data_IF_132228966109
#
_entry.id   IF_132228966109
#
_cell.length_a   1.000
_cell.length_b   1.000
_cell.length_c   1.000
_cell.angle_alpha   90.00
_cell.angle_beta   90.00
_cell.angle_gamma   90.00
#
_symmetry.space_group_name_H-M   'P 1'
#
loop_
_entity.id
_entity.type
_entity.pdbx_description
1 polymer ?
#
# COMPACT_ATOMS: atom_id res chain seq x y z
N UNK A 1 2.26 12.91 -79.31
CA UNK A 1 0.68 11.98 -78.83
C UNK A 1 1.23 10.56 -78.33
N UNK A 2 1.26 10.41 -77.15
CA UNK A 2 0.82 10.59 -76.49
C UNK A 2 1.68 10.58 -74.67
N UNK A 3 2.06 11.07 -74.01
CA UNK A 3 2.85 10.94 -72.72
C UNK A 3 1.59 10.23 -71.59
N UNK A 4 1.84 9.20 -70.99
CA UNK A 4 0.74 8.93 -70.23
C UNK A 4 1.56 9.09 -68.79
N UNK A 5 1.05 9.59 -67.81
CA UNK A 5 1.79 9.53 -66.55
C UNK A 5 1.00 8.98 -65.63
N UNK A 6 1.69 7.57 -65.48
CA UNK A 6 1.01 7.17 -64.05
C UNK A 6 1.23 7.60 -62.46
N UNK A 7 0.13 7.73 -61.88
CA UNK A 7 -0.38 8.10 -60.43
C UNK A 7 0.24 7.02 -59.44
N UNK A 8 1.37 6.79 -59.07
CA UNK A 8 1.24 5.67 -57.82
C UNK A 8 0.61 6.21 -56.44
N UNK A 9 -0.27 5.72 -56.52
CA UNK A 9 -0.94 6.09 -54.66
C UNK A 9 -0.22 5.11 -53.72
N UNK A 10 0.46 6.04 -53.00
CA UNK A 10 1.08 5.54 -52.16
C UNK A 10 0.23 5.72 -50.78
N UNK A 11 -0.46 4.22 -50.66
CA UNK A 11 -1.30 3.76 -49.82
C UNK A 11 -0.13 3.81 -48.23
N UNK A 12 -0.15 4.83 -47.80
CA UNK A 12 0.15 4.85 -46.11
C UNK A 12 -0.60 4.40 -45.57
N UNK A 13 -0.54 2.91 -45.08
CA UNK A 13 -0.89 2.26 -43.72
C UNK A 13 -0.91 3.15 -42.67
N UNK A 14 -1.61 3.93 -42.06
CA UNK A 14 -1.56 4.37 -40.54
C UNK A 14 -2.01 3.03 -40.13
N UNK A 15 -0.45 2.48 -39.31
CA UNK A 15 -1.02 1.69 -38.09
C UNK A 15 -2.05 2.95 -36.96
N UNK A 16 -3.39 2.43 -36.56
CA UNK A 16 -3.53 2.49 -35.75
C UNK A 16 -2.60 2.97 -34.24
N UNK A 17 -2.36 3.53 -33.92
CA UNK A 17 -2.20 3.15 -31.97
C UNK A 17 -3.46 2.49 -31.08
N UNK A 18 -2.79 0.98 -31.20
CA UNK A 18 -3.45 0.67 -30.40
C UNK A 18 -3.97 1.48 -29.09
N UNK A 19 -4.73 2.20 -29.05
CA UNK A 19 -5.28 2.76 -27.68
C UNK A 19 -5.09 1.89 -26.51
N UNK A 20 -4.12 1.89 -25.56
CA UNK A 20 -3.98 0.90 -24.30
C UNK A 20 -5.22 0.78 -23.79
N UNK A 21 -5.30 -0.25 -23.96
CA UNK A 21 -6.84 -1.36 -23.63
C UNK A 21 -7.02 -0.72 -22.33
N UNK A 22 -7.55 -0.23 -21.17
CA UNK A 22 -7.68 0.04 -19.84
C UNK A 22 -6.84 -1.41 -18.89
N UNK A 23 -5.38 -0.65 -18.65
CA UNK A 23 -4.77 -1.35 -17.96
C UNK A 23 -5.64 -1.55 -16.85
N UNK A 24 -5.91 -3.11 -16.55
CA UNK A 24 -6.64 -3.43 -15.30
C UNK A 24 -5.42 -3.50 -14.37
N UNK A 25 -5.95 -3.11 -13.14
CA UNK A 25 -4.77 -3.51 -12.20
C UNK A 25 -4.79 -5.01 -11.68
N UNK A 26 -4.04 -6.11 -12.63
CA UNK A 26 -4.01 -7.27 -12.32
C UNK A 26 -2.27 -7.16 -11.60
N UNK A 27 -1.76 -7.55 -10.36
CA UNK A 27 -0.96 -7.90 -9.82
C UNK A 27 -0.46 -9.05 -10.03
N UNK A 28 1.30 -8.94 -9.74
CA UNK A 28 1.88 -10.20 -11.10
C UNK A 28 1.67 -11.23 -9.68
N UNK A 29 1.15 -12.75 -10.01
CA UNK A 29 1.49 -13.80 -9.39
C UNK A 29 2.68 -13.99 -9.17
N UNK A 30 3.05 -13.93 -8.10
CA UNK A 30 4.49 -14.03 -7.32
C UNK A 30 4.44 -15.03 -6.40
N UNK A 31 3.64 -16.09 -6.96
CA UNK A 31 3.73 -17.72 -6.42
C UNK A 31 3.15 -17.35 -4.58
N UNK A 32 2.65 -18.68 -4.22
CA UNK A 32 2.16 -18.86 -2.53
C UNK A 32 3.56 -18.84 -1.98
N UNK A 33 4.01 -18.47 -0.61
CA UNK A 33 4.38 -19.23 0.72
C UNK A 33 4.33 -19.86 0.67
N UNK A 34 5.20 -21.43 0.62
CA UNK A 34 4.62 -22.27 1.75
C UNK A 34 3.87 -22.57 2.66
N UNK A 35 2.97 -23.30 2.90
CA UNK A 35 2.56 -23.45 4.42
C UNK A 35 3.68 -23.80 5.71
N UNK A 36 3.92 -22.63 6.74
CA UNK A 36 4.81 -23.37 7.70
C UNK A 36 3.91 -23.96 8.79
N UNK A 37 4.05 -25.16 8.79
CA UNK A 37 2.87 -25.69 9.98
C UNK A 37 3.09 -25.08 11.48
N UNK A 38 2.47 -24.57 12.19
CA UNK A 38 2.66 -23.85 13.28
C UNK A 38 2.81 -24.53 14.67
N UNK A 39 4.54 -24.99 15.00
CA UNK A 39 4.22 -25.68 16.89
C UNK A 39 3.78 -25.47 17.49
N UNK A 40 2.53 -25.80 17.96
CA UNK A 40 1.81 -25.10 18.99
C UNK A 40 1.33 -26.13 19.99
N UNK A 41 2.41 -26.84 20.43
CA UNK A 41 2.30 -27.95 21.68
C UNK A 41 1.70 -27.59 22.79
N UNK A 42 0.59 -27.17 23.23
CA UNK A 42 0.31 -26.92 24.59
C UNK A 42 -1.50 -27.97 24.99
N UNK A 43 -0.74 -28.88 24.97
CA UNK A 43 -2.24 -30.07 25.61
C UNK A 43 -2.83 -29.57 26.97
N UNK A 44 -3.65 -29.33 27.18
CA UNK A 44 -4.34 -29.13 28.93
C UNK A 44 -6.00 -30.30 28.36
N UNK A 45 -6.04 -30.98 29.64
CA UNK A 45 -6.89 -31.63 30.30
C UNK A 45 -8.33 -31.40 30.16
N UNK A 46 -9.11 -32.37 29.77
CA UNK A 46 -10.83 -32.10 29.13
C UNK A 46 -11.31 -32.26 30.21
N UNK A 47 -10.87 -32.54 31.81
CA UNK A 47 -11.83 -32.37 32.69
C UNK A 47 -12.13 -31.23 33.74
N UNK A 48 -11.54 -30.40 33.92
CA UNK A 48 -11.95 -28.55 34.55
C UNK A 48 -12.96 -27.91 33.74
N UNK A 49 -14.15 -28.34 33.78
CA UNK A 49 -15.27 -27.48 32.76
C UNK A 49 -15.88 -26.29 34.04
N UNK A 50 -15.54 -25.44 34.40
CA UNK A 50 -15.60 -24.34 34.62
C UNK A 50 -17.09 -23.63 33.97
N UNK A 51 -18.11 -23.58 34.40
CA UNK A 51 -19.47 -22.99 34.17
C UNK A 51 -19.24 -22.00 32.96
N UNK A 52 -20.10 -22.44 31.77
CA UNK A 52 -20.09 -21.64 30.49
C UNK A 52 -20.66 -20.46 30.29
N UNK A 53 -20.65 -19.23 31.78
CA UNK A 53 -21.35 -18.12 31.98
C UNK A 53 -20.20 -16.79 31.84
N UNK A 54 -19.23 -17.02 31.15
CA UNK A 54 -18.47 -15.73 31.50
C UNK A 54 -18.52 -15.49 29.89
N UNK A 55 -18.52 -14.20 28.82
CA UNK A 55 -18.44 -13.96 27.77
C UNK A 55 -16.81 -13.46 27.99
N UNK A 56 -16.49 -14.71 27.27
CA UNK A 56 -14.84 -14.64 26.79
C UNK A 56 -14.90 -13.90 25.11
N UNK A 57 -14.34 -12.87 24.76
CA UNK A 57 -14.58 -11.79 24.48
C UNK A 57 -15.26 -10.39 24.47
N UNK A 58 -15.28 -9.87 25.53
CA UNK A 58 -15.88 -8.41 26.06
C UNK A 58 -14.89 -7.52 26.60
N UNK A 59 -13.74 -7.67 25.77
CA UNK A 59 -12.64 -6.65 26.37
C UNK A 59 -12.24 -5.99 24.49
N UNK A 60 -13.10 -5.14 24.18
CA UNK A 60 -12.60 -4.39 23.58
C UNK A 60 -12.08 -3.51 23.72
N UNK A 61 -10.61 -3.63 24.49
CA UNK A 61 -9.15 -2.55 23.98
C UNK A 61 -9.20 -1.98 22.39
N UNK A 62 -9.71 -2.39 21.71
CA UNK A 62 -8.66 -1.99 20.55
C UNK A 62 -10.03 -1.01 19.50
N UNK A 63 -11.09 -0.59 19.85
CA UNK A 63 -12.12 0.07 19.37
C UNK A 63 -11.96 1.75 20.03
N UNK A 64 -10.81 2.36 19.35
CA UNK A 64 -11.33 3.95 19.83
C UNK A 64 -12.72 4.86 19.15
N UNK A 65 -13.89 4.19 18.72
CA UNK A 65 -15.35 4.25 18.76
C UNK A 65 -15.55 4.35 19.79
N UNK A 66 -16.20 5.93 19.97
CA UNK A 66 -16.99 5.66 21.44
C UNK A 66 -18.52 5.10 21.49
N UNK A 67 -18.61 4.81 19.91
CA UNK A 67 -19.57 3.77 19.56
C UNK A 67 -19.19 2.63 18.18
N UNK A 68 -18.77 1.73 18.12
CA UNK A 68 -18.26 0.51 17.47
C UNK A 68 -19.63 0.67 16.29
N UNK A 69 -19.62 1.09 14.96
CA UNK A 69 -20.41 0.83 14.29
C UNK A 69 -19.89 -0.10 13.42
N UNK A 70 -20.99 -1.41 13.94
CA UNK A 70 -20.07 -2.62 12.87
C UNK A 70 -19.81 -2.46 11.85
N UNK A 71 -20.84 -1.64 10.86
CA UNK A 71 -20.55 -1.81 9.37
C UNK A 71 -19.58 -0.45 9.08
N UNK A 72 -19.01 0.19 9.48
CA UNK A 72 -17.67 1.13 9.32
C UNK A 72 -16.25 -0.23 9.23
N UNK A 73 -16.27 0.48 7.68
CA UNK A 73 -14.78 -0.51 7.68
C UNK A 73 -13.57 -0.31 8.74
N UNK A 74 -12.82 -1.08 8.69
CA UNK A 74 -11.61 -1.06 9.53
C UNK A 74 -10.33 -0.40 8.77
N UNK A 75 -9.16 0.11 9.81
CA UNK A 75 -8.12 0.40 9.40
C UNK A 75 -7.73 -0.53 8.19
N UNK A 76 -7.95 0.12 6.91
CA UNK A 76 -6.94 -0.68 5.70
C UNK A 76 -6.05 -0.27 5.17
N UNK A 77 -4.72 -1.06 4.74
CA UNK A 77 -3.80 -1.31 3.69
C UNK A 77 -3.76 -0.74 2.70
N UNK A 78 -4.19 0.10 1.22
CA UNK A 78 -3.80 0.04 -0.16
C UNK A 78 -2.72 -0.35 -0.86
N UNK A 79 -2.15 -2.03 -0.33
CA UNK A 79 -1.72 -2.81 -0.39
C UNK A 79 -1.82 -3.95 -1.52
N UNK A 80 -1.02 -4.48 -2.46
CA UNK A 80 -1.29 -5.76 -2.96
C UNK A 80 -2.06 -6.84 -2.13
N UNK A 81 -2.67 -7.99 -2.88
CA UNK A 81 -3.63 -9.02 -1.83
C UNK A 81 -2.48 -10.06 -1.28
N UNK A 82 -1.11 -9.72 -1.19
CA UNK A 82 -0.06 -10.80 -0.66
C UNK A 82 0.62 -9.72 0.10
N UNK A 83 0.37 -8.41 0.24
CA UNK A 83 0.61 -7.42 1.31
C UNK A 83 2.47 -7.10 0.73
N UNK A 84 2.91 -7.04 -0.72
CA UNK A 84 3.98 -7.10 -0.72
C UNK A 84 3.79 -6.32 -2.01
N UNK A 85 4.62 -4.89 -1.67
CA UNK A 85 4.80 -3.81 -3.11
C UNK A 85 5.57 -3.69 -3.13
N UNK A 86 5.88 -2.95 -4.73
CA UNK A 86 7.78 -2.68 -5.17
C UNK A 86 6.98 -1.08 -5.44
N UNK A 87 8.00 -0.87 -4.70
CA UNK A 87 8.46 1.15 -5.17
C UNK A 87 9.72 1.32 -6.05
N UNK A 88 9.44 2.60 -7.10
CA UNK A 88 10.81 2.79 -7.51
C UNK A 88 11.28 3.65 -6.89
N UNK A 89 10.75 4.65 -5.47
CA UNK A 89 11.37 6.17 -5.34
C UNK A 89 12.10 5.79 -3.86
N UNK A 90 12.56 6.39 -3.46
CA UNK A 90 13.49 6.42 -2.39
C UNK A 90 12.70 7.05 -1.10
N UNK A 91 12.03 7.43 -1.37
CA UNK A 91 11.00 8.25 -0.50
C UNK A 91 9.84 7.95 -1.13
N UNK A 92 8.64 6.77 -0.91
CA UNK A 92 7.47 6.29 -1.47
C UNK A 92 6.57 7.18 -0.58
N UNK A 93 5.31 6.91 -1.27
CA UNK A 93 4.24 7.56 -0.35
C UNK A 93 3.41 6.15 -0.45
N UNK A 94 2.40 5.79 1.01
CA UNK A 94 1.88 5.11 0.96
C UNK A 94 0.75 5.30 1.29
N UNK A 95 -0.75 4.82 1.00
CA UNK A 95 -1.97 4.75 1.39
C UNK A 95 -3.32 3.95 2.29
N UNK A 96 -3.82 4.61 3.03
CA UNK A 96 -4.29 4.10 4.07
C UNK A 96 -5.47 4.29 4.00
N UNK A 97 -6.64 3.35 4.08
CA UNK A 97 -7.97 4.11 4.68
C UNK A 97 -8.17 4.03 6.08
N UNK A 98 -8.62 5.39 6.55
CA UNK A 98 -8.83 5.54 7.73
C UNK A 98 -10.06 5.63 8.04
N UNK A 99 -10.44 5.00 9.06
CA UNK A 99 -12.50 4.83 9.51
C UNK A 99 -12.66 6.24 10.17
N UNK A 100 -13.54 6.97 10.63
CA UNK A 100 -14.20 8.34 11.46
C UNK A 100 -13.04 8.01 12.88
N UNK A 101 -12.64 8.48 13.26
CA UNK A 101 -12.03 8.39 14.92
C UNK A 101 -12.17 9.54 15.57
N UNK A 102 -12.27 9.35 16.62
CA UNK A 102 -12.38 10.66 17.75
C UNK A 102 -11.19 11.87 17.72
N UNK A 103 -11.78 12.80 17.91
CA UNK A 103 -10.88 14.52 17.43
C UNK A 103 -9.47 14.14 18.53
N UNK A 104 -9.53 13.80 19.50
CA UNK A 104 -8.01 13.44 19.82
C UNK A 104 -6.93 12.29 19.19
N UNK A 105 -7.48 11.08 18.82
CA UNK A 105 -6.90 10.23 17.99
C UNK A 105 -5.87 11.04 17.31
N UNK A 106 -4.71 9.90 17.38
CA UNK A 106 -3.73 10.38 16.03
C UNK A 106 -3.38 9.30 15.28
N UNK A 107 -2.41 9.14 13.73
CA UNK A 107 -2.06 7.52 13.96
C UNK A 107 -0.74 7.85 13.83
N UNK A 108 -0.11 6.51 14.16
CA UNK A 108 1.35 6.65 14.29
C UNK A 108 1.85 5.84 12.93
N UNK A 109 2.80 6.39 12.03
CA UNK A 109 3.12 5.87 10.96
C UNK A 109 4.75 5.52 11.37
N UNK A 110 5.24 4.25 10.88
CA UNK A 110 6.24 4.11 10.88
C UNK A 110 6.87 3.08 9.37
N UNK A 111 8.21 3.58 9.40
CA UNK A 111 9.16 2.32 8.23
C UNK A 111 10.05 1.63 8.86
N UNK A 112 10.25 0.14 9.49
CA UNK A 112 11.33 -0.54 9.54
C UNK A 112 11.60 -1.47 8.62
N UNK A 113 13.28 -2.14 8.73
CA UNK A 113 13.94 -3.17 8.61
C UNK A 113 14.49 -3.89 9.16
N UNK A 114 14.52 -5.49 8.34
CA UNK A 114 14.82 -6.38 9.18
C UNK A 114 16.11 -5.94 9.21
N UNK A 115 16.89 -6.51 10.64
CA UNK A 115 18.51 -6.27 10.97
C UNK A 115 18.82 -7.39 11.37
N UNK A 116 19.53 -8.32 10.71
CA UNK A 116 20.33 -9.56 11.28
C UNK A 116 21.45 -9.44 12.11
N UNK A 117 21.57 -9.84 13.30
CA UNK A 117 22.45 -9.23 14.55
C UNK A 117 23.12 -10.68 14.43
N UNK A 118 24.14 -10.96 14.81
CA UNK A 118 24.91 -12.12 15.13
C UNK A 118 24.80 -12.35 16.80
N UNK A 119 23.90 -12.86 17.81
CA UNK A 119 24.18 -13.19 19.02
C UNK A 119 25.08 -14.48 19.70
N UNK A 120 25.07 -14.49 21.08
CA UNK A 120 25.37 -15.13 21.98
C UNK A 120 24.96 -16.75 21.32
N UNK A 121 23.44 -16.83 21.14
CA UNK A 121 22.87 -17.69 20.95
C UNK A 121 22.49 -18.22 19.46
N UNK A 122 22.97 -17.59 18.73
CA UNK A 122 22.76 -17.20 17.45
C UNK A 122 22.41 -15.82 16.61
N UNK A 123 21.90 -16.25 15.07
CA UNK A 123 21.55 -15.24 14.23
C UNK A 123 19.83 -14.13 15.18
N UNK A 124 19.92 -13.41 15.78
CA UNK A 124 18.97 -12.51 15.84
C UNK A 124 18.73 -11.14 15.07
N UNK A 125 16.96 -11.89 14.45
CA UNK A 125 16.45 -10.58 13.79
C UNK A 125 15.42 -9.70 14.70
N UNK A 126 15.87 -8.31 14.13
CA UNK A 126 15.07 -6.95 14.88
C UNK A 126 14.62 -6.06 14.30
N UNK A 127 13.87 -5.40 14.28
CA UNK A 127 13.44 -4.66 13.45
C UNK A 127 14.10 -2.74 13.88
N UNK A 128 15.15 -2.73 13.25
CA UNK A 128 15.57 -1.68 12.83
C UNK A 128 14.76 -0.34 12.18
N UNK A 129 14.26 0.46 13.06
CA UNK A 129 14.08 2.11 12.88
C UNK A 129 14.18 3.31 11.93
N UNK A 130 13.88 3.00 10.67
CA UNK A 130 14.06 3.88 9.57
C UNK A 130 13.16 5.33 9.64
N UNK A 131 11.97 4.70 10.24
CA UNK A 131 10.83 5.66 10.40
C UNK A 131 10.12 5.75 11.17
N UNK A 132 9.49 6.98 11.82
CA UNK A 132 8.09 6.68 13.05
C UNK A 132 8.06 8.26 13.31
N UNK A 133 6.75 8.34 13.07
CA UNK A 133 6.07 9.74 13.17
C UNK A 133 4.59 9.51 13.30
N UNK A 134 3.76 10.75 13.64
CA UNK A 134 2.53 11.21 13.99
C UNK A 134 2.05 11.74 13.28
N UNK A 135 1.01 10.98 12.61
CA UNK A 135 -0.17 11.89 11.79
C UNK A 135 -1.81 11.52 11.87
N UNK A 136 -2.00 12.96 12.04
CA UNK A 136 -3.57 13.42 12.00
C UNK A 136 -4.82 12.86 11.30
N UNK A 137 -5.50 11.96 11.64
CA UNK A 137 -6.63 10.98 10.82
C UNK A 137 -7.34 12.08 10.54
N UNK A 138 -7.90 11.96 8.71
CA UNK A 138 -9.32 12.62 8.72
C UNK A 138 -10.16 12.91 9.41
N UNK A 139 -10.83 14.03 9.34
CA UNK A 139 -12.50 14.33 10.54
C UNK A 139 -13.17 13.41 10.02
N UNK A 140 -13.41 13.00 8.39
CA UNK A 140 -14.65 12.13 8.54
C UNK A 140 -14.25 10.75 8.21
N UNK A 141 -13.57 10.06 8.06
CA UNK A 141 -12.56 9.25 8.13
C UNK A 141 -12.14 9.19 6.35
N UNK A 142 -11.27 8.40 5.44
CA UNK A 142 -11.33 8.19 4.36
C UNK A 142 -9.69 7.80 4.23
N UNK A 143 -9.42 8.03 2.92
CA UNK A 143 -8.32 7.45 2.04
C UNK A 143 -6.89 8.18 2.45
N UNK A 144 -6.02 8.44 3.47
CA UNK A 144 -5.04 9.14 3.91
C UNK A 144 -4.02 8.86 3.18
N UNK A 145 -3.14 9.57 2.14
CA UNK A 145 -1.87 8.98 1.88
C UNK A 145 -0.69 9.13 2.89
N UNK A 146 0.56 8.96 2.95
CA UNK A 146 1.58 9.19 3.92
C UNK A 146 3.05 8.54 3.30
N UNK A 147 3.28 9.79 3.25
CA UNK A 147 4.62 10.07 2.48
C UNK A 147 6.13 9.55 4.06
N UNK A 148 6.98 8.87 3.11
CA UNK A 148 8.34 8.82 4.22
C UNK A 148 8.78 9.99 3.99
N UNK A 149 9.03 11.05 4.96
CA UNK A 149 9.66 12.09 5.04
C UNK A 149 11.37 12.18 4.23
N UNK A 150 11.84 13.20 4.13
CA UNK A 150 13.44 13.32 4.16
C UNK A 150 13.98 13.64 4.96
N UNK A 151 12.82 14.16 6.63
CA UNK A 151 13.56 14.88 7.95
C UNK A 151 12.21 13.86 8.51
N UNK A 152 12.33 14.13 9.60
CA UNK A 152 11.53 13.88 10.36
C UNK A 152 10.65 14.71 11.41
N UNK A 153 10.20 14.82 12.06
CA UNK A 153 9.05 16.28 13.01
C UNK A 153 10.49 16.77 14.08
N UNK A 154 11.43 16.58 14.33
CA UNK A 154 12.61 17.20 14.65
C UNK A 154 13.73 17.74 13.79
N UNK A 155 13.32 18.00 12.29
CA UNK A 155 14.42 18.25 11.45
C UNK A 155 15.63 17.34 11.25
N UNK A 156 15.73 16.05 11.72
CA UNK A 156 16.80 15.34 11.47
C UNK A 156 16.46 14.54 9.78
N UNK A 157 17.31 14.19 8.95
CA UNK A 157 17.72 13.55 8.10
C UNK A 157 16.80 11.72 7.88
N UNK A 158 15.65 11.53 7.22
CA UNK A 158 15.36 10.25 7.39
C UNK A 158 16.42 9.73 6.05
N UNK A 159 16.72 8.27 6.38
CA UNK A 159 17.31 7.49 5.92
C UNK A 159 16.58 7.13 4.35
N UNK A 160 16.72 7.18 3.21
CA UNK A 160 16.22 6.78 1.61
C UNK A 160 15.85 5.17 1.89
N UNK A 161 15.13 4.71 1.53
CA UNK A 161 15.06 3.45 1.18
C UNK A 161 16.32 2.98 -0.07
N UNK A 162 16.83 1.80 0.51
CA UNK A 162 17.59 1.51 -0.63
C UNK A 162 17.40 0.36 -1.78
N UNK A 163 18.26 0.13 -2.81
CA UNK A 163 17.72 -0.43 -4.30
C UNK A 163 18.22 -1.69 -3.49
N UNK A 164 17.15 -3.07 -3.87
CA UNK A 164 17.28 -4.01 -3.51
C UNK A 164 17.29 -4.48 -1.96
N UNK A 165 16.57 -3.93 -1.45
CA UNK A 165 16.30 -3.86 -0.13
C UNK A 165 14.79 -4.19 0.40
N UNK A 166 14.28 -5.04 1.18
CA UNK A 166 13.15 -4.95 1.93
C UNK A 166 12.97 -4.36 2.99
N UNK A 167 11.72 -3.56 3.33
CA UNK A 167 11.11 -2.99 4.44
C UNK A 167 9.69 -3.61 4.85
N UNK A 168 9.70 -2.46 6.04
CA UNK A 168 8.36 -3.02 6.46
C UNK A 168 7.77 -1.92 7.25
N UNK A 169 6.71 -1.86 6.15
CA UNK A 169 5.53 -0.28 7.37
C UNK A 169 4.39 -0.27 7.58
N UNK A 170 4.34 0.42 8.69
CA UNK A 170 2.88 -0.21 9.43
C UNK A 170 2.41 0.97 9.84
N UNK A 171 1.00 1.23 10.21
CA UNK A 171 0.06 2.28 10.56
C UNK A 171 -0.60 1.56 11.83
N UNK A 172 -1.13 2.44 12.94
CA UNK A 172 -1.55 1.86 14.10
C UNK A 172 -2.31 3.52 14.53
N UNK A 173 -3.69 3.29 15.14
CA UNK A 173 -4.32 3.83 15.44
C UNK A 173 -3.68 4.23 17.03
N UNK A 174 -3.80 5.40 17.46
CA UNK A 174 -3.42 5.92 18.37
C UNK A 174 -5.00 6.88 19.69
N UNK A 175 -6.01 5.93 20.35
CA UNK A 175 -7.00 6.09 20.36
C UNK A 175 -6.43 7.78 21.80
N UNK A 176 -5.62 7.67 22.87
CA UNK A 176 -4.95 8.33 23.31
C UNK A 176 -3.61 8.56 23.18
N UNK A 177 -3.21 9.24 22.26
CA UNK A 177 -1.63 9.67 22.11
C UNK A 177 -0.66 10.03 23.07
N UNK A 178 -1.17 10.51 24.18
CA UNK A 178 -0.28 10.51 25.82
C UNK A 178 -0.53 9.39 27.02
N UNK A 179 -1.09 8.17 25.81
CA UNK A 179 -1.53 7.19 27.17
C UNK A 179 -2.05 5.84 25.99
N UNK A 180 -0.35 5.49 25.28
CA UNK A 180 -0.50 4.74 24.04
C UNK A 180 -0.86 3.11 24.81
N UNK A 181 -1.81 3.11 25.01
CA UNK A 181 -2.52 1.92 25.72
C UNK A 181 -3.61 0.57 24.88
N UNK A 182 -3.66 1.15 23.84
CA UNK A 182 -4.57 0.62 22.63
C UNK A 182 -4.11 -0.27 22.03
N UNK A 183 -4.44 -1.53 21.57
CA UNK A 183 -4.07 -2.64 21.63
C UNK A 183 -5.31 -3.35 20.95
N UNK A 184 -5.06 -4.06 19.58
CA UNK A 184 -5.98 -4.90 19.10
C UNK A 184 -5.68 -4.76 17.61
N UNK A 185 -6.68 -5.98 16.65
CA UNK A 185 -6.23 -6.29 15.58
C UNK A 185 -6.58 -5.37 14.91
N UNK A 186 -7.85 -4.77 14.78
CA UNK A 186 -8.53 -3.27 14.29
C UNK A 186 -8.10 -1.75 13.99
N UNK A 187 -6.71 -1.80 15.10
CA UNK A 187 -5.88 -0.61 15.62
C UNK A 187 -4.85 -0.69 14.73
N UNK A 188 -4.13 -1.77 14.34
CA UNK A 188 -3.07 -2.24 13.78
C UNK A 188 -3.08 -2.65 12.19
N UNK A 189 -1.69 -2.17 11.08
CA UNK A 189 -1.97 -2.57 9.76
C UNK A 189 -0.38 -2.66 9.68
N UNK A 190 0.42 -3.98 8.70
CA UNK A 190 1.70 -3.83 8.39
C UNK A 190 1.34 -4.21 6.95
N UNK A 191 2.03 -3.81 5.70
CA UNK A 191 2.88 -4.80 4.89
C UNK A 191 3.95 -4.63 4.73
N UNK A 192 4.69 -4.72 3.24
CA UNK A 192 6.04 -5.04 2.69
C UNK A 192 6.36 -3.80 1.79
N UNK A 193 7.23 -3.40 1.51
CA UNK A 193 7.68 -2.46 0.23
C UNK A 193 9.39 -2.32 0.11
N UNK A 194 9.74 -3.28 -1.23
CA UNK A 194 10.85 -3.34 -1.95
C UNK A 194 11.11 -2.44 -2.46
N UNK A 195 11.89 -1.85 -2.70
CA UNK A 195 12.49 -0.72 -3.61
C UNK A 195 13.57 -1.36 -4.75
N UNK A 196 12.83 -1.18 -5.84
CA UNK A 196 14.06 -1.64 -7.12
C UNK A 196 14.33 -0.21 -7.88
N UNK A 197 15.66 -0.74 -8.30
CA UNK A 197 15.71 0.23 -9.89
C UNK A 197 15.01 -0.16 -11.23
N UNK A 198 14.45 0.91 -11.71
CA UNK A 198 13.40 0.30 -13.22
C UNK A 198 14.98 -0.10 -14.10
N UNK A 199 14.97 -0.91 -14.78
CA UNK A 199 15.53 -1.11 -16.13
C UNK A 199 15.78 0.49 -17.20
N UNK A 200 16.65 0.90 -17.65
CA UNK A 200 16.86 1.97 -18.28
C UNK A 200 15.76 1.57 -19.98
N UNK A 201 15.17 1.14 -20.62
CA UNK A 201 13.93 0.91 -21.16
C UNK A 201 12.81 1.18 -20.66
N UNK A 202 12.51 1.05 -19.16
CA UNK A 202 11.15 1.01 -18.42
C UNK A 202 11.37 2.21 -18.50
N UNK A 203 12.49 3.09 -17.49
CA UNK A 203 12.37 4.25 -16.84
C UNK A 203 12.23 5.44 -18.23
N UNK A 204 12.99 5.22 -19.53
CA UNK A 204 12.79 5.72 -20.87
C UNK A 204 11.13 5.76 -21.15
N UNK A 205 10.85 4.34 -21.12
CA UNK A 205 9.23 4.32 -21.51
C UNK A 205 8.32 5.13 -20.21
N UNK A 206 8.47 5.56 -19.39
CA UNK A 206 7.99 6.00 -17.98
C UNK A 206 7.88 7.23 -18.30
N UNK A 207 8.94 8.06 -18.93
CA UNK A 207 9.63 9.38 -19.31
C UNK A 207 8.11 9.64 -20.20
N UNK A 208 8.53 8.78 -21.28
CA UNK A 208 7.59 9.21 -22.78
C UNK A 208 5.94 9.25 -22.67
N UNK A 209 5.74 8.45 -21.80
CA UNK A 209 4.27 8.12 -21.47
C UNK A 209 3.58 9.36 -21.10
N UNK A 210 2.21 9.85 -21.38
CA UNK A 210 1.54 10.21 -20.30
C UNK A 210 1.61 9.86 -19.13
N UNK A 211 1.27 10.38 -18.22
CA UNK A 211 0.54 10.42 -16.60
C UNK A 211 -0.56 9.16 -16.34
N UNK A 212 -1.88 9.63 -17.40
CA UNK A 212 -2.79 8.62 -17.62
C UNK A 212 -2.06 6.92 -17.85
N UNK A 213 -0.92 6.76 -19.12
CA UNK A 213 -0.23 6.07 -19.64
C UNK A 213 0.44 5.17 -18.27
N UNK A 214 1.07 6.08 -17.60
CA UNK A 214 1.80 5.71 -16.61
C UNK A 214 1.51 4.92 -15.14
N UNK A 215 0.27 5.21 -14.58
CA UNK A 215 -0.44 4.81 -14.18
C UNK A 215 -0.78 2.97 -14.50
N UNK A 216 -1.07 3.15 -15.97
CA UNK A 216 -1.18 1.77 -16.29
C UNK A 216 0.13 0.63 -16.34
N UNK A 217 1.12 1.00 -17.12
CA UNK A 217 2.70 0.93 -17.14
C UNK A 217 3.39 0.31 -15.57
N UNK A 218 3.07 1.09 -14.58
CA UNK A 218 3.54 0.88 -13.02
C UNK A 218 2.45 -0.41 -12.27
N UNK A 219 1.69 -0.11 -12.81
CA UNK A 219 0.24 -1.29 -12.37
C UNK A 219 0.38 -2.64 -12.78
N UNK A 220 0.84 -2.61 -14.18
CA UNK A 220 1.56 -3.86 -14.71
C UNK A 220 2.82 -4.68 -14.31
N UNK A 221 3.44 -3.75 -14.17
CA UNK A 221 4.70 -4.05 -13.71
C UNK A 221 5.17 -4.43 -12.42
N UNK A 222 3.58 -4.54 -11.57
CA UNK A 222 3.33 -4.17 -10.08
C UNK A 222 4.56 -3.44 -9.27
N UNK A 223 4.74 -2.48 -9.21
CA UNK A 223 5.15 -0.67 -8.98
C UNK A 223 3.96 -0.53 -8.37
N UNK A 224 3.41 -1.55 -7.35
CA UNK A 224 1.84 -0.70 -6.58
C UNK A 224 2.03 0.65 -6.15
N UNK A 225 3.11 0.86 -5.64
CA UNK A 225 2.95 2.09 -4.45
C UNK A 225 2.55 3.13 -5.83
N UNK A 226 4.08 3.57 -6.48
CA UNK A 226 4.58 4.56 -7.55
C UNK A 226 2.73 4.50 -8.47
N UNK A 227 2.26 3.57 -8.90
CA UNK A 227 1.17 3.42 -9.68
C UNK A 227 -0.07 4.03 -8.68
N UNK A 228 -0.53 3.64 -7.19
CA UNK A 228 -1.13 4.17 -6.70
C UNK A 228 -1.27 5.93 -6.64
N UNK A 229 0.16 6.46 -6.19
CA UNK A 229 0.40 7.64 -5.60
C UNK A 229 0.70 8.50 -7.10
N UNK A 230 0.77 7.99 -8.44
CA UNK A 230 0.41 8.69 -9.96
C UNK A 230 -1.24 8.60 -9.94
N UNK A 231 -1.72 7.84 -9.88
CA UNK A 231 -3.27 7.64 -9.95
C UNK A 231 -3.81 8.86 -8.99
N UNK A 232 -3.49 8.93 -7.67
CA UNK A 232 -3.99 10.00 -6.65
C UNK A 232 -3.83 11.21 -7.39
N UNK A 233 -2.82 11.80 -7.41
CA UNK A 233 -2.11 12.92 -8.45
C UNK A 233 -2.75 12.95 -9.53
N UNK A 234 -2.90 11.89 -10.40
CA UNK A 234 -3.86 12.20 -11.61
C UNK A 234 -6.01 12.95 -11.03
N UNK A 235 -5.88 11.92 -9.83
CA UNK A 235 -7.57 11.82 -9.83
C UNK A 235 -7.30 13.91 -9.46
N UNK A 236 -6.44 13.99 -8.25
CA UNK A 236 -6.29 15.48 -7.89
C UNK A 236 -6.06 16.89 -8.67
N UNK A 237 -5.99 16.53 -9.97
CA UNK A 237 -5.69 17.48 -11.05
C UNK A 237 -7.26 18.25 -11.82
N UNK A 238 -7.65 16.84 -11.95
CA UNK A 238 -9.21 17.07 -12.66
C UNK A 238 -9.12 17.55 -13.80
N UNK A 239 -8.22 17.23 -14.63
CA UNK A 239 -8.07 16.64 -16.10
C UNK A 239 -9.33 16.15 -16.93
N UNK A 240 -9.13 16.83 -18.47
CA UNK A 240 -10.69 16.66 -19.00
C UNK A 240 -10.93 15.16 -19.28
N UNK A 241 -10.38 13.94 -18.91
CA UNK A 241 -10.94 12.42 -18.41
C UNK A 241 -11.17 12.05 -17.12
N UNK A 242 -11.45 12.88 -16.43
CA UNK A 242 -12.45 12.59 -15.68
C UNK A 242 -13.16 11.47 -15.05
N UNK A 243 -13.83 11.05 -15.99
CA UNK A 243 -14.80 9.57 -16.24
C UNK A 243 -13.80 8.41 -15.90
N UNK A 244 -12.57 8.56 -16.46
CA UNK A 244 -11.86 7.03 -17.02
C UNK A 244 -11.06 7.12 -15.19
N UNK A 245 -10.34 8.11 -14.67
CA UNK A 245 -9.64 8.12 -13.49
C UNK A 245 -10.36 7.82 -12.27
N UNK A 246 -11.86 8.00 -12.40
CA UNK A 246 -12.44 7.53 -11.13
C UNK A 246 -12.39 6.03 -11.08
N UNK A 247 -13.19 5.72 -12.53
CA UNK A 247 -13.10 4.11 -12.49
C UNK A 247 -12.34 3.38 -12.21
N UNK A 248 -11.07 3.91 -13.12
CA UNK A 248 -8.95 3.25 -12.50
C UNK A 248 -9.60 3.51 -10.46
N UNK A 249 -9.93 4.92 -10.03
CA UNK A 249 -9.66 4.37 -8.92
C UNK A 249 -10.98 3.75 -8.23
N UNK A 250 -12.12 3.77 -8.35
CA UNK A 250 -12.96 2.71 -7.78
C UNK A 250 -12.23 1.36 -7.74
N UNK A 251 -12.07 0.81 -9.42
CA UNK A 251 -11.51 -0.66 -9.27
C UNK A 251 -9.75 -0.92 -8.56
N UNK A 252 -9.40 0.09 -8.39
CA UNK A 252 -8.40 -0.37 -7.74
C UNK A 252 -8.89 -0.43 -5.74
N UNK A 253 -9.92 0.16 -5.67
CA UNK A 253 -10.47 0.29 -4.33
C UNK A 253 -11.22 -1.42 -3.95
N UNK A 254 -11.64 -1.97 -5.19
CA UNK A 254 -12.40 -3.27 -5.04
C UNK A 254 -11.45 -4.09 -5.03
N UNK A 255 -10.11 -4.01 -5.34
CA UNK A 255 -9.33 -4.91 -5.89
C UNK A 255 -8.72 -5.08 -4.02
N UNK A 256 -8.07 -3.69 -3.57
CA UNK A 256 -7.61 -3.89 -2.02
C UNK A 256 -8.77 -4.24 -1.07
N UNK A 257 -10.00 -4.10 -1.23
CA UNK A 257 -11.18 -4.24 -0.22
C UNK A 257 -11.80 -5.81 -0.58
N UNK A 258 -11.57 -6.54 -1.52
CA UNK A 258 -11.73 -8.05 -1.49
C UNK A 258 -11.30 -8.88 -0.44
N UNK A 259 -10.17 -8.21 0.07
CA UNK A 259 -9.10 -8.69 1.00
C UNK A 259 -9.84 -9.50 2.34
#
# INVERSE_FOLDING_TARGET
>A
MSLVWGLGIVVLSFATPVSPALGEFVPPDRGTPGRLEGAGTRWSDPSEAEPRDQPLFDTVRGSCASSPDVNARPLTLLVPPDIWGITLQEYPRFFVYVPPLPDEAKLEFAVTQWEYLDGEEGQEIRDRQVYVGQVSPPEEGGILPLELPREDEEGNPVTPLAVGQDYTWFVRILCNPEAPTSFGPDIWREAWVTRLAPTPEFAAELEEASMSQQVGLLAETGVWYDALDRLAELRSRADEDESNVEQRWQQFLDLVESQ
#
